data_IF_928342971178
#
_entry.id   IF_928342971178
#
_cell.length_a   1.000
_cell.length_b   1.000
_cell.length_c   1.000
_cell.angle_alpha   90.00
_cell.angle_beta   90.00
_cell.angle_gamma   90.00
#
_symmetry.space_group_name_H-M   'P 1'
#
loop_
_entity.id
_entity.type
_entity.pdbx_description
1 polymer ?
#
# COMPACT_ATOMS: atom_id res chain seq x y z
N UNK A 1 -13.90 12.00 -8.03
CA UNK A 1 -13.67 12.31 -6.95
C UNK A 1 -13.94 11.67 -5.55
N UNK A 2 -13.18 11.17 -5.16
CA UNK A 2 -13.92 10.19 -3.46
C UNK A 2 -14.85 11.02 -2.81
N UNK A 3 -16.30 10.87 -2.42
CA UNK A 3 -16.84 11.00 -1.20
C UNK A 3 -16.51 10.71 -0.53
N UNK A 4 -16.71 11.36 1.16
CA UNK A 4 -16.82 11.20 2.56
C UNK A 4 -17.57 9.23 2.30
N UNK A 5 -16.81 8.59 3.39
CA UNK A 5 -17.31 6.99 3.79
C UNK A 5 -17.55 6.77 2.26
N UNK A 6 -17.21 7.09 1.35
CA UNK A 6 -16.50 5.88 -0.25
C UNK A 6 -15.34 4.70 0.63
N UNK A 7 -16.17 3.41 -0.01
CA UNK A 7 -15.39 2.60 0.20
C UNK A 7 -13.53 2.86 -0.69
N UNK A 8 -12.71 2.88 0.25
CA UNK A 8 -11.10 3.22 -0.64
C UNK A 8 -10.53 1.55 -0.59
N UNK A 9 -10.07 1.14 -1.41
CA UNK A 9 -9.40 0.15 -1.89
C UNK A 9 -7.87 0.49 -1.97
N UNK A 10 -7.27 -0.44 -1.03
CA UNK A 10 -6.38 -0.24 -1.12
C UNK A 10 -5.03 -2.01 -0.91
N UNK A 11 -4.40 -1.45 -2.50
CA UNK A 11 -3.39 -2.70 -3.10
C UNK A 11 -2.12 -2.80 -2.19
N UNK A 12 -1.36 -3.33 -1.55
CA UNK A 12 0.00 -4.05 -1.13
C UNK A 12 0.19 -4.78 -2.23
N UNK A 13 1.40 -4.49 -2.70
CA UNK A 13 2.56 -4.97 -3.34
C UNK A 13 3.91 -4.85 -3.37
N UNK A 14 4.32 -6.35 -3.71
CA UNK A 14 5.92 -5.93 -3.61
C UNK A 14 6.73 -6.02 -4.56
N UNK A 15 7.96 -5.50 -5.28
CA UNK A 15 8.31 -5.83 -6.69
C UNK A 15 9.73 -5.85 -6.20
N UNK A 16 10.78 -6.74 -6.94
CA UNK A 16 12.11 -7.34 -6.65
C UNK A 16 12.76 -7.00 -7.81
N UNK A 17 13.92 -5.63 -7.98
CA UNK A 17 14.52 -5.41 -9.30
C UNK A 17 16.45 -6.17 -8.90
N UNK A 18 16.45 -7.19 -8.75
CA UNK A 18 18.07 -7.56 -8.41
C UNK A 18 18.43 -7.12 -6.97
N UNK A 19 18.60 -5.76 -6.40
CA UNK A 19 19.12 -4.97 -5.12
C UNK A 19 18.03 -4.70 -4.85
N UNK A 20 17.01 -4.13 -5.78
CA UNK A 20 16.03 -3.25 -5.36
C UNK A 20 14.56 -4.18 -5.11
N UNK A 21 14.66 -3.61 -3.73
CA UNK A 21 13.63 -4.41 -3.11
C UNK A 21 12.35 -3.27 -2.24
N UNK A 22 10.93 -3.26 -3.09
CA UNK A 22 9.88 -2.31 -2.97
C UNK A 22 8.92 -2.96 -2.45
N UNK A 23 8.09 -2.11 -1.63
CA UNK A 23 7.29 -2.45 -0.28
C UNK A 23 6.18 -1.00 -0.88
N UNK A 24 5.09 -1.61 -1.64
CA UNK A 24 4.66 -0.12 -2.29
C UNK A 24 2.70 -0.59 -1.49
N UNK A 25 2.04 0.34 -0.99
CA UNK A 25 0.55 0.70 -1.07
C UNK A 25 0.12 1.42 -1.95
N UNK A 26 -0.70 0.95 -2.81
CA UNK A 26 -1.42 2.05 -4.06
C UNK A 26 -3.04 2.41 -3.78
N UNK A 27 -3.41 3.15 -3.70
CA UNK A 27 -4.83 3.51 -3.90
C UNK A 27 -5.57 2.72 -5.48
N UNK A 28 -6.81 2.03 -5.41
CA UNK A 28 -7.19 1.74 -6.27
C UNK A 28 -8.43 2.85 -6.80
N UNK A 29 -8.28 3.04 -7.90
CA UNK A 29 -9.24 4.36 -8.62
C UNK A 29 -10.06 4.14 -9.54
N UNK A 30 -10.36 3.96 -10.63
CA UNK A 30 -11.26 3.94 -11.23
C UNK A 30 -10.20 3.16 -12.44
N UNK A 31 -10.23 1.66 -12.21
CA UNK A 31 -9.41 0.93 -12.87
C UNK A 31 -8.47 1.03 -12.89
N UNK A 32 -7.18 1.66 -11.81
CA UNK A 32 -6.19 2.01 -12.36
C UNK A 32 -5.69 1.63 -9.99
N UNK A 33 -4.98 1.44 -10.34
CA UNK A 33 -3.54 1.71 -9.33
C UNK A 33 -2.59 2.44 -9.20
N UNK A 34 -2.79 3.51 -8.20
CA UNK A 34 -2.07 4.59 -7.89
C UNK A 34 -1.02 4.51 -6.59
N UNK A 35 0.13 4.60 -6.40
CA UNK A 35 0.93 4.34 -5.15
C UNK A 35 0.32 5.58 -4.52
N UNK A 36 0.51 5.71 -2.86
CA UNK A 36 0.63 6.52 -2.20
C UNK A 36 1.71 6.18 -1.79
N UNK A 37 2.16 5.24 -0.77
CA UNK A 37 3.28 5.29 -0.12
C UNK A 37 4.20 3.72 -0.70
N UNK A 38 5.60 4.06 -0.27
CA UNK A 38 6.54 3.07 -0.66
C UNK A 38 7.77 2.85 0.18
N UNK A 39 8.42 1.86 0.40
CA UNK A 39 9.75 1.85 0.93
C UNK A 39 10.61 0.58 0.44
N UNK A 40 11.73 1.47 -0.07
CA UNK A 40 13.03 0.27 -0.05
C UNK A 40 13.15 -0.55 1.42
N UNK A 41 12.55 -1.53 1.22
CA UNK A 41 13.92 -2.81 1.90
C UNK A 41 15.29 -3.02 2.06
N UNK A 42 15.91 -2.84 2.88
CA UNK A 42 17.13 -2.87 3.31
C UNK A 42 17.37 -4.35 3.28
N UNK A 43 16.60 -5.57 2.71
CA UNK A 43 16.79 -6.77 2.72
C UNK A 43 16.36 -7.57 1.25
N UNK A 44 16.84 -8.70 0.93
CA UNK A 44 16.24 -9.18 -0.22
C UNK A 44 15.63 -10.35 0.13
N UNK A 45 14.74 -10.83 -0.69
CA UNK A 45 13.33 -11.81 -0.22
C UNK A 45 12.03 -10.89 -0.03
N UNK A 46 11.60 -12.02 1.06
CA UNK A 46 9.96 -11.65 1.46
C UNK A 46 10.41 -10.19 2.42
N UNK A 47 9.23 -9.19 2.77
CA UNK A 47 9.02 -8.82 3.38
C UNK A 47 8.34 -9.30 5.11
N UNK A 48 7.91 -8.68 5.60
CA UNK A 48 7.65 -9.14 7.08
C UNK A 48 6.72 -8.47 7.38
N UNK A 49 5.56 -9.01 8.48
CA UNK A 49 4.50 -8.33 9.03
C UNK A 49 4.76 -6.92 9.68
N UNK A 50 5.55 -6.88 10.30
CA UNK A 50 5.98 -5.51 10.66
C UNK A 50 6.48 -4.45 9.77
N UNK A 51 6.85 -4.56 8.41
CA UNK A 51 6.94 -4.03 7.89
C UNK A 51 6.04 -3.63 6.84
N UNK A 52 5.10 -5.00 6.70
CA UNK A 52 4.08 -4.28 5.98
C UNK A 52 2.92 -3.57 6.85
N UNK A 53 2.76 -3.89 8.20
CA UNK A 53 2.09 -2.66 8.90
C UNK A 53 2.31 -1.72 8.86
N UNK A 54 3.94 -1.18 8.81
CA UNK A 54 4.31 0.06 9.01
C UNK A 54 4.11 0.84 7.35
N UNK A 55 4.34 0.22 6.59
CA UNK A 55 3.77 0.91 5.42
C UNK A 55 2.27 1.06 5.35
N UNK A 56 1.04 0.32 5.53
CA UNK A 56 0.36 0.51 5.45
C UNK A 56 -0.62 1.34 6.40
N UNK A 57 0.41 1.40 7.75
CA UNK A 57 -0.40 2.46 8.91
C UNK A 57 0.24 4.05 8.53
N UNK A 58 1.17 4.40 7.41
CA UNK A 58 1.09 5.39 7.00
C UNK A 58 -0.05 6.11 6.04
N UNK A 59 -0.53 5.14 5.36
CA UNK A 59 -1.28 4.88 4.32
C UNK A 59 -2.86 5.42 5.03
N UNK A 60 -3.25 4.51 6.65
CA UNK A 60 -4.42 4.89 7.12
C UNK A 60 -4.67 6.31 7.57
N UNK A 61 -3.30 6.84 8.17
CA UNK A 61 -3.62 8.10 8.34
C UNK A 61 -4.23 9.04 7.49
N UNK A 62 -3.79 9.24 6.11
CA UNK A 62 -3.84 9.69 5.22
C UNK A 62 -5.56 9.34 4.51
N UNK A 63 -5.69 8.29 4.99
CA UNK A 63 -7.43 7.68 4.85
C UNK A 63 -8.20 8.17 5.75
N UNK A 64 -8.02 8.07 7.06
CA UNK A 64 -9.09 8.44 7.86
C UNK A 64 -10.10 8.59 7.47
N UNK A 65 -10.62 9.54 7.07
CA UNK A 65 -12.13 9.79 6.53
C UNK A 65 -12.65 8.45 5.71
N UNK A 66 -12.09 8.01 5.32
CA UNK A 66 -12.64 6.49 4.53
C UNK A 66 -13.23 5.53 4.81
N UNK A 67 -13.72 4.15 4.40
CA UNK A 67 -13.53 2.91 4.48
C UNK A 67 -12.44 2.21 3.95
N UNK A 68 -11.25 1.71 4.51
CA UNK A 68 -10.37 1.48 3.81
C UNK A 68 -10.62 -0.28 4.14
N UNK A 69 -10.27 -0.87 2.46
CA UNK A 69 -10.28 -2.71 2.20
C UNK A 69 -9.24 -2.72 1.87
N UNK A 70 -7.82 -3.50 2.33
CA UNK A 70 -6.84 -3.63 2.32
C UNK A 70 -6.76 -5.14 1.20
N UNK A 71 -6.15 -5.14 0.31
CA UNK A 71 -6.09 -6.06 -1.01
C UNK A 71 -5.00 -6.69 -0.36
N UNK A 72 -4.20 -7.83 -0.64
CA UNK A 72 -3.23 -8.64 -0.43
C UNK A 72 -2.79 -9.53 -0.84
N UNK A 73 -1.90 -10.31 -1.47
CA UNK A 73 -1.56 -11.46 -1.54
C UNK A 73 -0.60 -12.26 -0.57
#
# INVERSE_FOLDING_TARGET
MFKPNDKIYLAIDRTSWGVINILMVSVIYDHRSWPIYWELLDKKGSSNFDEQTAVLSKSFGLLSNYRVVVLGD
#
